data_IF_615337722787
#
_entry.id   IF_615337722787
#
_cell.length_a   1.000
_cell.length_b   1.000
_cell.length_c   1.000
_cell.angle_alpha   90.00
_cell.angle_beta   90.00
_cell.angle_gamma   90.00
#
_symmetry.space_group_name_H-M   'P 1'
#
loop_
_entity.id
_entity.type
_entity.pdbx_description
1 polymer ?
#
# COMPACT_ATOMS: atom_id res chain seq x y z
N UNK A 1 -21.70 -12.56 26.37
CA UNK A 1 -22.95 -11.95 25.30
C UNK A 1 -21.58 -11.35 24.16
N UNK A 2 -20.95 -12.45 23.87
CA UNK A 2 -20.96 -12.73 21.81
C UNK A 2 -21.20 -11.53 21.16
N UNK A 3 -20.00 -11.03 20.71
CA UNK A 3 -19.55 -10.73 19.50
C UNK A 3 -18.58 -11.19 18.89
N UNK A 4 -18.52 -11.73 17.86
CA UNK A 4 -18.17 -13.02 17.30
C UNK A 4 -16.22 -12.67 16.34
N UNK A 5 -15.50 -13.05 17.29
CA UNK A 5 -14.08 -13.61 16.64
C UNK A 5 -13.81 -13.87 15.28
N UNK A 6 -15.25 -14.03 14.62
CA UNK A 6 -14.92 -14.78 13.14
C UNK A 6 -14.72 -13.59 11.88
N UNK A 7 -14.46 -12.64 11.86
CA UNK A 7 -14.15 -11.34 10.91
C UNK A 7 -12.91 -10.52 10.76
N UNK A 8 -11.43 -11.23 11.40
CA UNK A 8 -10.16 -11.09 11.41
C UNK A 8 -9.78 -12.32 10.18
N UNK A 9 -9.71 -12.91 9.05
CA UNK A 9 -9.25 -14.15 8.04
C UNK A 9 -8.00 -12.95 7.84
N UNK A 10 -6.87 -13.16 8.41
CA UNK A 10 -5.48 -13.27 8.06
C UNK A 10 -5.49 -14.18 6.54
N UNK A 11 -5.37 -13.55 6.00
CA UNK A 11 -5.19 -14.15 4.72
C UNK A 11 -4.25 -15.12 4.58
N UNK A 12 -3.88 -16.39 5.36
CA UNK A 12 -2.82 -17.34 4.83
C UNK A 12 -2.90 -18.00 3.43
N UNK A 13 -1.21 -17.47 3.00
CA UNK A 13 -1.16 -17.88 1.40
C UNK A 13 -1.58 -19.42 1.78
N UNK A 14 -2.51 -19.64 0.76
CA UNK A 14 -3.26 -20.82 0.43
C UNK A 14 -4.14 -20.67 -0.42
N UNK A 15 -3.87 -20.20 -1.56
CA UNK A 15 -4.63 -20.52 -3.07
C UNK A 15 -4.61 -22.48 -3.26
N UNK A 16 -6.10 -22.48 -3.49
CA UNK A 16 -6.71 -23.76 -3.76
C UNK A 16 -6.21 -24.28 -5.38
N UNK A 17 -5.93 -25.69 -5.11
CA UNK A 17 -4.91 -26.22 -6.17
C UNK A 17 -5.47 -26.49 -7.52
N UNK A 18 -7.04 -25.62 -7.63
CA UNK A 18 -7.53 -26.22 -8.74
C UNK A 18 -7.40 -24.59 -9.82
N UNK A 19 -7.00 -23.45 -9.29
CA UNK A 19 -6.51 -22.82 -9.99
C UNK A 19 -5.13 -22.79 -11.52
N UNK A 20 -5.14 -23.98 -11.80
CA UNK A 20 -3.63 -24.24 -13.02
C UNK A 20 -3.77 -23.69 -14.20
N UNK A 21 -5.35 -23.43 -14.54
CA UNK A 21 -5.28 -22.92 -15.77
C UNK A 21 -5.13 -21.13 -16.14
N UNK A 22 -5.37 -20.43 -14.27
CA UNK A 22 -5.33 -18.94 -15.39
C UNK A 22 -3.81 -18.18 -15.13
N UNK A 23 -4.01 -17.53 -16.13
CA UNK A 23 -2.90 -16.76 -16.58
C UNK A 23 -2.18 -16.02 -15.12
N UNK A 24 -0.93 -16.59 -15.19
CA UNK A 24 -0.19 -15.89 -14.35
C UNK A 24 -0.01 -14.88 -13.60
N UNK A 25 -1.06 -13.91 -13.03
CA UNK A 25 -1.12 -12.31 -13.45
C UNK A 25 -0.09 -12.11 -11.77
N UNK A 26 0.67 -10.81 -11.97
CA UNK A 26 1.02 -10.69 -10.61
C UNK A 26 0.04 -9.81 -9.95
N UNK A 27 0.35 -10.16 -8.32
CA UNK A 27 -0.36 -10.20 -7.42
C UNK A 27 0.60 -9.46 -6.24
N UNK A 28 0.13 -8.23 -5.84
CA UNK A 28 0.58 -7.86 -4.71
C UNK A 28 -0.25 -6.57 -3.95
N UNK A 29 -1.15 -7.17 -3.02
CA UNK A 29 -2.08 -6.71 -2.54
C UNK A 29 -1.94 -5.23 -1.20
N UNK A 30 -2.09 -4.58 -1.43
CA UNK A 30 -2.65 -3.12 -0.21
C UNK A 30 -3.87 -3.07 0.57
N UNK A 31 -3.87 -2.38 1.25
CA UNK A 31 -4.98 -1.90 1.98
C UNK A 31 -5.56 -0.47 1.26
N UNK A 32 -6.42 0.33 0.74
CA UNK A 32 -6.86 1.19 0.95
C UNK A 32 -8.02 1.69 1.28
N UNK A 33 -8.37 2.94 1.93
CA UNK A 33 -9.90 3.54 1.94
C UNK A 33 -10.33 3.79 1.07
N UNK A 34 -11.53 3.42 0.55
CA UNK A 34 -12.63 3.59 -0.41
C UNK A 34 -13.07 4.99 0.24
N UNK A 35 -12.67 6.32 0.04
CA UNK A 35 -13.85 7.62 0.30
C UNK A 35 -15.51 7.24 0.11
N UNK A 36 -15.35 6.89 -0.80
CA UNK A 36 -16.31 6.57 -1.69
C UNK A 36 -17.75 5.53 -1.04
N UNK A 37 -17.24 4.56 -0.57
CA UNK A 37 -17.87 3.40 0.09
C UNK A 37 -17.06 3.37 1.00
N UNK A 38 -16.99 4.29 2.35
CA UNK A 38 -16.06 4.26 3.79
C UNK A 38 -16.06 2.89 4.03
N UNK A 39 -15.11 2.13 2.95
CA UNK A 39 -14.79 0.50 3.29
C UNK A 39 -13.29 0.32 3.23
N UNK A 40 -12.41 -0.34 3.99
CA UNK A 40 -11.15 -0.32 3.59
C UNK A 40 -11.19 -1.55 2.72
N UNK A 41 -10.65 -1.24 1.57
CA UNK A 41 -10.69 -2.28 0.39
C UNK A 41 -8.88 -2.79 0.26
N UNK A 42 -9.33 -4.49 -0.37
CA UNK A 42 -7.93 -4.67 -1.01
C UNK A 42 -7.59 -4.51 -2.28
N UNK A 43 -6.47 -3.79 -1.96
CA UNK A 43 -6.15 -3.13 -3.59
C UNK A 43 -4.58 -4.14 -4.54
N UNK A 44 -4.64 -4.20 -5.94
CA UNK A 44 -3.35 -4.91 -6.42
C UNK A 44 -2.73 -3.68 -6.98
N UNK A 45 -1.67 -3.70 -6.34
CA UNK A 45 -0.57 -2.46 -6.95
C UNK A 45 -0.76 -2.57 -8.72
N UNK A 46 -0.66 -3.52 -8.94
CA UNK A 46 -0.29 -3.76 -10.75
C UNK A 46 -1.60 -3.39 -11.89
N UNK A 47 -2.55 -3.18 -10.79
CA UNK A 47 -4.07 -3.06 -11.78
C UNK A 47 -4.30 -1.88 -11.89
N UNK A 48 -2.99 -0.79 -11.68
CA UNK A 48 -3.30 0.91 -12.30
C UNK A 48 -2.22 1.11 -13.19
N UNK A 49 -2.96 1.04 -14.56
CA UNK A 49 -2.67 1.09 -15.71
C UNK A 49 -1.06 1.46 -16.30
N UNK A 50 -0.77 2.51 -15.34
CA UNK A 50 0.09 3.36 -16.00
C UNK A 50 1.30 3.08 -15.04
N UNK A 51 0.90 2.87 -13.97
CA UNK A 51 2.03 1.74 -13.22
C UNK A 51 2.87 0.75 -13.85
N UNK A 52 1.81 0.06 -14.32
CA UNK A 52 2.40 -1.48 -14.79
C UNK A 52 2.90 -0.74 -16.15
N UNK A 53 2.57 0.00 -16.75
CA UNK A 53 2.89 0.54 -18.00
C UNK A 53 4.29 0.73 -17.90
N UNK A 54 4.78 2.00 -16.90
CA UNK A 54 6.28 1.69 -16.27
C UNK A 54 6.74 1.22 -16.23
N UNK A 55 6.74 -0.15 -15.39
CA UNK A 55 7.21 -1.40 -15.22
C UNK A 55 7.55 -1.99 -16.18
N UNK A 56 6.79 -2.22 -17.33
CA UNK A 56 7.29 -2.56 -18.80
C UNK A 56 8.32 -1.57 -19.63
N UNK A 57 8.06 -0.31 -19.20
CA UNK A 57 9.06 0.10 -19.80
C UNK A 57 10.34 -0.48 -18.90
N UNK A 58 10.18 0.19 -17.71
CA UNK A 58 11.60 0.16 -16.91
C UNK A 58 12.58 -1.28 -17.29
N UNK A 59 11.82 -2.80 -17.73
CA UNK A 59 11.75 -3.82 -17.84
C UNK A 59 12.35 -3.77 -19.50
N UNK A 60 11.99 -3.50 -20.61
CA UNK A 60 12.43 -3.02 -21.71
C UNK A 60 14.02 -2.12 -21.46
N UNK A 61 14.13 -1.06 -20.88
CA UNK A 61 15.59 -0.76 -20.13
C UNK A 61 16.56 -1.30 -19.86
N UNK A 62 16.01 -2.27 -18.87
CA UNK A 62 16.57 -3.12 -17.94
C UNK A 62 17.29 -3.99 -19.34
N UNK A 63 16.28 -4.65 -19.94
CA UNK A 63 16.94 -5.16 -21.81
C UNK A 63 17.89 -4.47 -22.02
N UNK A 64 17.63 -3.16 -22.28
CA UNK A 64 18.51 -2.58 -23.41
C UNK A 64 20.28 -2.66 -22.83
N UNK A 65 20.13 -1.96 -21.39
CA UNK A 65 21.08 -1.79 -20.71
C UNK A 65 22.42 -2.88 -20.37
N UNK A 66 21.66 -4.18 -19.93
CA UNK A 66 22.12 -5.21 -19.11
C UNK A 66 22.35 -6.56 -20.23
N UNK A 67 21.25 -6.12 -21.37
CA UNK A 67 20.70 -7.29 -22.03
C UNK A 67 22.10 -7.47 -23.27
N UNK A 68 23.03 -8.09 -22.95
CA UNK A 68 23.86 -8.96 -24.09
C UNK A 68 23.18 -10.60 -24.37
N UNK A 69 23.45 -11.26 -25.36
CA UNK A 69 22.84 -12.07 -26.19
C UNK A 69 22.94 -13.30 -25.30
N UNK A 70 23.87 -13.36 -24.53
CA UNK A 70 23.92 -14.69 -23.20
C UNK A 70 23.29 -14.63 -22.22
N UNK A 71 22.55 -15.39 -21.63
CA UNK A 71 21.70 -15.30 -20.14
C UNK A 71 22.03 -14.81 -18.92
N UNK A 72 23.13 -13.96 -18.71
CA UNK A 72 23.58 -13.92 -17.40
C UNK A 72 22.45 -12.34 -16.89
N UNK A 73 21.77 -11.86 -17.80
CA UNK A 73 21.34 -10.65 -17.18
C UNK A 73 21.02 -10.38 -15.49
N UNK A 74 20.70 -12.26 -15.31
CA UNK A 74 19.91 -12.21 -13.71
C UNK A 74 20.13 -12.42 -12.79
N UNK A 75 22.27 -11.90 -12.91
CA UNK A 75 23.33 -12.34 -11.99
C UNK A 75 23.82 -10.54 -11.73
N UNK A 76 23.35 -9.99 -12.51
CA UNK A 76 24.51 -8.72 -12.01
C UNK A 76 23.81 -7.82 -11.13
N UNK A 77 24.54 -7.52 -9.52
CA UNK A 77 23.82 -7.08 -8.47
C UNK A 77 23.68 -5.70 -8.92
N UNK A 78 24.16 -5.02 -9.91
CA UNK A 78 23.90 -3.53 -10.60
C UNK A 78 22.95 -3.54 -11.31
N UNK A 79 22.75 -4.56 -12.36
CA UNK A 79 20.94 -4.66 -13.09
C UNK A 79 19.66 -4.63 -12.11
N UNK A 80 19.64 -5.39 -10.34
CA UNK A 80 19.01 -5.70 -9.71
C UNK A 80 18.97 -4.47 -9.06
N UNK A 81 20.16 -3.29 -9.06
CA UNK A 81 20.18 -2.37 -8.19
C UNK A 81 19.38 -1.43 -9.01
N UNK A 82 19.32 -1.01 -10.34
CA UNK A 82 19.34 -0.26 -11.66
C UNK A 82 17.99 -0.24 -11.50
N UNK A 83 17.34 -1.47 -11.57
CA UNK A 83 15.83 -1.94 -11.30
C UNK A 83 15.10 -1.44 -10.40
N UNK A 84 15.40 -1.85 -9.03
CA UNK A 84 15.29 -1.26 -7.64
C UNK A 84 15.05 0.09 -7.55
N UNK A 85 15.79 0.88 -7.92
CA UNK A 85 16.17 2.26 -7.81
C UNK A 85 14.78 3.39 -9.02
N UNK A 86 14.65 2.52 -9.86
CA UNK A 86 13.64 2.54 -11.14
C UNK A 86 12.23 2.34 -10.31
N UNK A 87 12.04 1.22 -10.19
CA UNK A 87 10.74 0.92 -9.47
C UNK A 87 10.41 1.85 -7.99
N UNK A 88 11.65 1.90 -7.12
CA UNK A 88 11.07 2.61 -6.15
C UNK A 88 10.38 4.07 -6.47
N UNK A 89 11.25 4.79 -7.29
CA UNK A 89 11.07 6.19 -8.23
C UNK A 89 8.69 5.94 -8.79
N UNK A 90 8.87 4.88 -9.67
CA UNK A 90 7.57 4.65 -10.16
C UNK A 90 6.59 4.60 -8.95
N UNK A 91 7.17 3.47 -8.03
CA UNK A 91 5.93 3.72 -7.26
C UNK A 91 5.79 4.87 -6.26
N UNK A 92 6.57 5.30 -5.47
CA UNK A 92 6.57 6.57 -5.13
C UNK A 92 6.49 7.87 -5.94
N UNK A 93 6.14 7.62 -6.91
CA UNK A 93 5.42 8.76 -8.19
C UNK A 93 3.50 8.69 -8.01
N UNK A 94 3.52 7.26 -8.37
CA UNK A 94 1.61 6.81 -8.69
C UNK A 94 0.91 6.64 -6.72
N UNK A 95 2.11 6.32 -5.96
CA UNK A 95 1.60 5.49 -5.02
C UNK A 95 1.98 6.57 -3.40
N UNK A 96 2.76 7.68 -3.38
CA UNK A 96 3.35 8.37 -2.13
C UNK A 96 2.79 9.43 -2.31
N UNK A 97 2.20 9.91 -0.88
CA UNK A 97 1.94 11.17 -0.46
C UNK A 97 0.30 11.60 -0.71
N UNK A 98 -0.27 10.77 -1.64
CA UNK A 98 -1.41 10.73 -1.99
C UNK A 98 -2.75 10.94 -1.06
N UNK A 99 -3.78 11.70 -0.91
CA UNK A 99 -4.78 11.91 0.87
C UNK A 99 -5.17 10.60 0.07
N UNK A 100 -5.75 9.95 -1.62
CA UNK A 100 -6.49 9.23 -2.00
C UNK A 100 -6.24 7.80 -1.07
N UNK A 101 -4.79 7.63 -0.67
CA UNK A 101 -3.90 6.57 -0.68
C UNK A 101 -3.52 5.84 0.74
N UNK A 102 -4.38 7.73 1.73
CA UNK A 102 -3.28 7.20 2.77
C UNK A 102 -4.67 6.40 3.75
N UNK A 103 -4.38 5.64 4.56
CA UNK A 103 -4.46 5.08 5.79
C UNK A 103 -4.49 5.24 6.97
N UNK A 104 -5.24 5.89 8.03
CA UNK A 104 -4.79 5.95 9.46
C UNK A 104 -4.55 4.38 10.10
N UNK A 105 -3.60 4.37 10.92
CA UNK A 105 -3.06 3.10 11.44
C UNK A 105 -3.21 3.74 12.90
N UNK A 106 -4.31 3.60 13.70
CA UNK A 106 -4.10 3.57 15.11
C UNK A 106 -4.88 2.18 15.54
N UNK A 107 -4.04 2.57 17.67
CA UNK A 107 -4.76 1.50 18.61
C UNK A 107 -6.60 1.27 18.08
N UNK A 108 -6.52 -0.50 18.78
CA UNK A 108 -7.75 -0.37 19.27
C UNK A 108 -7.67 -0.96 20.46
N UNK A 109 -8.53 -0.39 21.61
CA UNK A 109 -9.30 1.18 21.40
C UNK A 109 -8.13 1.73 20.82
N UNK A 110 -8.48 3.05 20.01
CA UNK A 110 -7.72 4.46 19.63
C UNK A 110 -7.17 4.63 21.41
N UNK A 111 -6.30 5.27 21.36
CA UNK A 111 -5.49 5.02 22.28
C UNK A 111 -5.46 6.86 22.42
N UNK A 112 -5.88 7.45 23.53
CA UNK A 112 -5.91 8.82 23.86
C UNK A 112 -5.24 9.03 25.04
N UNK A 113 -4.31 10.21 25.08
CA UNK A 113 -3.79 10.27 26.01
C UNK A 113 -4.52 11.33 26.83
N UNK A 114 -3.97 11.47 28.44
CA UNK A 114 -4.77 12.04 29.41
C UNK A 114 -4.66 13.42 28.51
N UNK A 115 -3.55 13.56 28.49
CA UNK A 115 -3.48 14.94 27.90
C UNK A 115 -4.26 15.86 26.91
N UNK A 116 -4.35 14.71 25.88
CA UNK A 116 -5.99 14.88 24.68
C UNK A 116 -7.08 14.93 25.36
N UNK A 117 -7.70 14.12 25.98
CA UNK A 117 -8.55 14.30 26.70
C UNK A 117 -8.95 15.33 27.53
N UNK A 118 -7.68 15.88 28.46
CA UNK A 118 -7.95 17.37 29.24
C UNK A 118 -8.37 18.56 27.95
N UNK A 119 -7.53 18.09 27.12
CA UNK A 119 -7.97 19.42 26.06
C UNK A 119 -9.32 19.29 25.24
N UNK A 120 -9.84 18.64 25.45
CA UNK A 120 -10.98 18.09 24.76
C UNK A 120 -12.04 18.63 25.74
N UNK A 121 -12.00 18.27 26.89
CA UNK A 121 -12.65 18.69 27.93
C UNK A 121 -12.90 20.37 27.67
N UNK A 122 -11.65 21.06 27.72
CA UNK A 122 -11.28 22.47 27.81
C UNK A 122 -11.75 22.85 26.80
N UNK A 123 -11.51 22.54 26.15
CA UNK A 123 -12.07 23.38 24.09
C UNK A 123 -13.65 23.30 24.47
N UNK A 124 -14.17 21.85 25.32
CA UNK A 124 -15.96 21.66 25.13
C UNK A 124 -16.00 22.82 26.08
N UNK A 125 -15.55 23.42 27.02
CA UNK A 125 -16.37 24.47 28.23
C UNK A 125 -16.05 25.72 28.18
N UNK A 126 -14.89 26.32 26.98
CA UNK A 126 -14.56 27.47 26.15
C UNK A 126 -15.81 27.66 25.19
N UNK A 127 -16.35 26.61 24.83
CA UNK A 127 -16.75 26.58 23.73
C UNK A 127 -18.53 26.69 23.85
N UNK A 128 -18.73 25.86 24.93
CA UNK A 128 -20.23 26.30 25.55
C UNK A 128 -20.38 27.65 26.25
N UNK A 129 -19.29 28.12 26.98
CA UNK A 129 -19.48 29.38 27.67
C UNK A 129 -19.16 30.48 26.66
N UNK A 130 -18.52 30.52 25.50
CA UNK A 130 -18.98 31.34 24.65
C UNK A 130 -19.89 31.34 23.57
N UNK A 131 -20.50 29.95 23.37
CA UNK A 131 -21.43 30.15 22.03
C UNK A 131 -23.17 29.02 22.51
N UNK A 132 -23.25 28.98 23.83
CA UNK A 132 -24.16 28.27 24.77
C UNK A 132 -24.63 26.85 24.44
N UNK A 133 -23.88 26.72 23.26
CA UNK A 133 -23.78 25.15 22.46
C UNK A 133 -22.78 24.21 22.53
N UNK A 134 -23.32 22.95 21.65
CA UNK A 134 -22.42 22.01 21.68
C UNK A 134 -21.38 21.39 20.50
N UNK A 135 -20.76 21.93 19.96
CA UNK A 135 -19.18 21.60 19.29
C UNK A 135 -18.80 20.40 19.28
N UNK A 136 -18.57 19.70 17.83
CA UNK A 136 -17.62 18.36 18.33
C UNK A 136 -16.40 18.95 17.88
N UNK A 137 -15.44 18.80 19.09
CA UNK A 137 -13.99 18.47 19.08
C UNK A 137 -13.13 16.98 18.91
N UNK A 138 -12.48 17.68 17.26
CA UNK A 138 -12.28 16.25 16.82
C UNK A 138 -10.92 15.91 18.22
N UNK A 139 -10.56 14.67 17.62
CA UNK A 139 -9.54 14.21 18.52
C UNK A 139 -8.06 13.94 17.86
N UNK A 140 -7.44 14.41 18.45
CA UNK A 140 -5.93 14.38 17.80
C UNK A 140 -5.37 13.31 18.13
N UNK A 141 -5.17 12.58 16.99
CA UNK A 141 -4.66 11.01 16.86
C UNK A 141 -3.37 11.37 16.30
N UNK A 142 -2.40 11.88 17.46
CA UNK A 142 -0.64 12.34 17.53
C UNK A 142 -0.41 10.80 17.08
N UNK A 143 -1.01 9.91 18.10
CA UNK A 143 -0.51 8.28 18.02
C UNK A 143 -1.20 7.50 16.42
N UNK A 144 -1.41 8.57 16.00
CA UNK A 144 -2.24 7.83 14.72
C UNK A 144 -0.53 7.91 13.36
N UNK A 145 -0.06 6.37 12.96
CA UNK A 145 0.28 6.74 11.74
C UNK A 145 0.10 6.70 10.37
N UNK A 146 -0.20 7.53 9.35
CA UNK A 146 -0.51 7.59 8.44
C UNK A 146 0.55 6.99 7.30
N UNK A 147 -0.15 6.30 6.83
CA UNK A 147 0.36 5.04 5.84
C UNK A 147 -0.31 5.20 4.60
N UNK A 148 1.24 5.33 3.24
CA UNK A 148 0.04 5.24 2.32
C UNK A 148 0.56 3.84 1.23
N UNK A 149 0.21 3.56 0.50
CA UNK A 149 0.08 1.88 -0.51
C UNK A 149 1.95 2.18 -0.51
N UNK A 150 2.42 3.69 -1.25
CA UNK A 150 3.69 3.68 -1.39
C UNK A 150 4.68 2.63 0.04
N UNK A 151 4.33 3.13 0.87
CA UNK A 151 4.77 2.82 2.41
C UNK A 151 4.50 1.15 3.21
N UNK A 152 3.35 1.03 2.81
CA UNK A 152 2.82 -0.18 2.88
C UNK A 152 3.69 -1.09 1.98
N UNK A 153 4.13 -1.04 0.49
CA UNK A 153 4.81 -1.55 0.06
C UNK A 153 6.41 -1.93 0.34
N UNK A 154 6.76 -0.38 1.06
CA UNK A 154 8.49 -0.14 1.52
C UNK A 154 8.52 -1.00 2.65
N UNK A 155 7.53 -1.27 3.08
CA UNK A 155 7.79 -2.10 4.56
C UNK A 155 7.74 -3.47 4.23
N UNK A 156 7.96 -3.95 3.23
CA UNK A 156 8.16 -5.78 3.00
C UNK A 156 8.77 -5.52 1.47
N UNK A 157 9.51 -4.04 1.29
CA UNK A 157 10.51 -4.50 -0.10
C UNK A 157 11.27 -4.44 -0.39
N UNK A 158 12.33 -5.35 0.60
CA UNK A 158 12.86 -6.41 0.06
C UNK A 158 12.39 -7.89 -0.95
N UNK A 159 11.24 -8.51 0.16
CA UNK A 159 10.17 -9.14 -0.87
C UNK A 159 9.40 -9.11 -2.09
N UNK A 160 8.76 -7.37 -2.05
CA UNK A 160 8.46 -6.82 -3.42
C UNK A 160 9.34 -7.15 -4.50
N UNK A 161 10.40 -6.69 -4.09
CA UNK A 161 11.45 -6.59 -5.26
C UNK A 161 12.03 -7.92 -5.93
N UNK A 162 12.20 -8.62 -4.82
CA UNK A 162 12.58 -9.97 -5.36
C UNK A 162 11.45 -10.86 -5.88
N UNK A 163 10.26 -10.49 -5.69
CA UNK A 163 8.89 -11.40 -6.30
C UNK A 163 9.21 -10.23 -7.55
N UNK A 164 9.23 -9.39 -7.74
CA UNK A 164 8.94 -8.61 -9.06
C UNK A 164 10.34 -8.95 -9.99
N UNK A 165 11.39 -9.35 -9.32
CA UNK A 165 12.27 -9.33 -10.26
C UNK A 165 12.33 -11.25 -10.67
N UNK A 166 11.98 -12.05 -9.98
CA UNK A 166 11.82 -13.30 -10.17
C UNK A 166 10.88 -13.95 -11.31
N UNK A 167 9.40 -12.73 -11.26
CA UNK A 167 8.66 -12.65 -11.94
C UNK A 167 8.27 -11.53 -13.43
N UNK A 168 9.43 -10.91 -13.88
CA UNK A 168 9.66 -10.24 -14.65
C UNK A 168 9.04 -10.49 -16.04
N UNK A 169 8.61 -11.73 -16.54
CA UNK A 169 8.44 -12.31 -17.74
C UNK A 169 6.81 -12.41 -17.46
N UNK A 170 6.01 -12.25 -16.29
CA UNK A 170 4.59 -11.28 -16.13
C UNK A 170 4.57 -9.74 -16.41
N UNK A 171 5.50 -9.08 -16.48
CA UNK A 171 5.37 -7.91 -16.90
C UNK A 171 5.43 -7.88 -18.43
N UNK A 172 4.55 -7.95 -18.84
CA UNK A 172 4.10 -7.74 -20.25
C UNK A 172 2.57 -7.00 -20.99
N UNK A 173 2.74 -6.44 -22.01
CA UNK A 173 1.29 -6.17 -22.56
C UNK A 173 0.25 -7.58 -22.57
N UNK A 174 -0.76 -7.03 -22.06
CA UNK A 174 -1.47 -8.15 -22.09
C UNK A 174 -2.34 -8.14 -23.95
N UNK A 175 -2.17 -9.33 -24.42
CA UNK A 175 -2.54 -9.26 -26.02
C UNK A 175 -3.66 -8.67 -26.17
N UNK A 176 -3.93 -7.92 -26.69
CA UNK A 176 -5.96 -7.11 -26.73
C UNK A 176 -5.48 -8.46 -28.41
#
# INVERSE_FOLDING_TARGET
MLTDKSEISFYRYGKNYDDLNEPKKLVWNVVYEDWSARKVVVFNIFEHGSFFNDLINIKKELKKQFGKENEEIQSSKEAFKFFEEKVSRSLSYYYGSKAEWEIILTSWPPYVENEEIDRLIKEREEHIKKWGNFYRTDVCLDIATKIDVYTQVKLNWVQFMNYLWNNLDLIKKSKK
#
